data_IF_828356123179
#
_entry.id   IF_828356123179
#
_cell.length_a   1.000
_cell.length_b   1.000
_cell.length_c   1.000
_cell.angle_alpha   90.00
_cell.angle_beta   90.00
_cell.angle_gamma   90.00
#
_symmetry.space_group_name_H-M   'P 1'
#
loop_
_entity.id
_entity.type
_entity.pdbx_description
1 polymer ?
#
# COMPACT_ATOMS: atom_id res chain seq x y z
N UNK A 1 13.17 -13.05 12.90
CA UNK A 1 11.52 -13.14 13.46
C UNK A 1 10.85 -11.88 12.73
N UNK A 2 9.88 -12.56 11.64
CA UNK A 2 8.90 -11.88 11.24
C UNK A 2 8.19 -10.54 11.45
N UNK A 3 8.88 -9.54 10.16
CA UNK A 3 8.38 -8.41 10.61
C UNK A 3 7.34 -7.62 9.88
N UNK A 4 6.64 -7.11 10.50
CA UNK A 4 5.56 -6.34 9.43
C UNK A 4 5.79 -5.41 8.60
N UNK A 5 5.96 -5.61 7.55
CA UNK A 5 6.28 -4.31 6.17
C UNK A 5 4.68 -3.97 5.87
N UNK A 6 4.56 -2.65 5.67
CA UNK A 6 3.47 -1.41 4.73
C UNK A 6 4.08 -0.80 3.66
N UNK A 7 3.58 -1.10 2.25
CA UNK A 7 4.41 -0.56 0.96
C UNK A 7 2.82 0.59 0.80
N UNK A 8 3.07 1.40 0.82
CA UNK A 8 2.08 2.43 -0.32
C UNK A 8 2.63 2.78 -1.42
N UNK A 9 1.89 2.06 -2.72
CA UNK A 9 1.58 2.16 -3.52
C UNK A 9 1.22 3.07 -4.38
N UNK A 10 1.69 3.95 -4.93
CA UNK A 10 0.90 5.15 -5.39
C UNK A 10 1.01 5.14 -7.16
N UNK A 11 -0.42 5.23 -7.83
CA UNK A 11 -0.44 5.12 -8.77
C UNK A 11 -0.15 6.53 -9.65
N UNK A 12 0.03 6.61 -10.75
CA UNK A 12 0.97 7.98 -11.74
C UNK A 12 -0.50 8.05 -12.39
N UNK A 13 -0.89 9.54 -12.37
CA UNK A 13 -1.85 10.15 -12.72
C UNK A 13 -2.28 9.83 -13.83
N UNK A 14 -1.21 8.90 -14.85
CA UNK A 14 -1.66 9.06 -16.22
C UNK A 14 -1.99 7.56 -16.23
N UNK A 15 -1.75 6.69 -15.39
CA UNK A 15 -2.24 5.43 -15.45
C UNK A 15 -4.12 5.05 -15.46
N UNK A 16 -4.92 6.14 -14.63
CA UNK A 16 -6.07 6.28 -14.14
C UNK A 16 -5.84 4.73 -13.02
N UNK A 17 -4.98 4.43 -12.39
CA UNK A 17 -5.07 3.70 -11.43
C UNK A 17 -5.73 3.93 -10.17
N UNK A 18 -5.39 3.46 -9.15
CA UNK A 18 -6.03 3.99 -7.48
C UNK A 18 -4.77 3.84 -6.73
N UNK A 19 -3.83 4.59 -5.45
CA UNK A 19 -3.18 4.57 -4.69
C UNK A 19 -3.59 2.83 -4.21
N UNK A 20 -2.99 2.42 -3.60
CA UNK A 20 -2.75 1.21 -3.23
C UNK A 20 -2.03 1.20 -1.67
N UNK A 21 -2.25 0.25 -0.96
CA UNK A 21 -1.79 -0.04 0.31
C UNK A 21 -1.47 -1.28 0.37
N UNK A 22 -0.44 -2.15 0.30
CA UNK A 22 0.07 -3.23 0.82
C UNK A 22 0.59 -3.77 2.19
N UNK A 23 0.18 -4.69 3.06
CA UNK A 23 0.92 -5.18 4.37
C UNK A 23 0.71 -6.84 4.08
N UNK A 24 2.86 -6.52 4.08
CA UNK A 24 2.98 -8.24 4.74
C UNK A 24 3.51 -8.41 5.92
N UNK A 25 3.48 -9.96 6.42
CA UNK A 25 5.49 -10.25 7.05
C UNK A 25 6.25 -10.95 6.61
N UNK A 26 7.50 -10.64 6.83
CA UNK A 26 8.49 -10.53 5.75
C UNK A 26 9.72 -11.09 6.83
N UNK A 27 10.56 -11.47 6.77
CA UNK A 27 12.32 -12.21 7.36
C UNK A 27 12.86 -10.99 6.44
N UNK A 28 12.66 -10.19 5.69
CA UNK A 28 13.59 -9.31 5.24
C UNK A 28 12.48 -8.03 4.24
N UNK A 29 12.96 -7.10 4.15
CA UNK A 29 12.52 -5.95 3.30
C UNK A 29 12.16 -6.75 1.61
N UNK A 30 13.57 -7.06 1.37
CA UNK A 30 13.91 -7.97 0.26
C UNK A 30 12.35 -9.02 -0.21
N UNK A 31 12.31 -9.74 0.73
CA UNK A 31 11.04 -10.94 0.60
C UNK A 31 9.88 -9.85 0.82
N UNK A 32 9.52 -9.26 1.38
CA UNK A 32 8.27 -7.95 1.22
C UNK A 32 8.29 -7.47 -0.15
N UNK A 33 9.20 -6.64 -0.62
CA UNK A 33 8.93 -6.64 -1.78
C UNK A 33 8.73 -7.96 -2.90
N UNK A 34 9.28 -8.99 -2.80
CA UNK A 34 9.07 -9.84 -3.65
C UNK A 34 7.40 -10.30 -3.71
N UNK A 35 6.77 -10.15 -2.58
CA UNK A 35 5.38 -10.47 -1.92
C UNK A 35 4.57 -9.40 -2.54
N UNK A 36 4.80 -8.24 -2.51
CA UNK A 36 4.22 -7.35 -3.47
C UNK A 36 4.69 -7.13 -4.98
N UNK A 37 5.57 -7.86 -4.93
CA UNK A 37 5.12 -7.73 -6.65
C UNK A 37 4.67 -8.80 -7.41
N UNK A 38 4.42 -10.07 -6.77
CA UNK A 38 3.39 -11.02 -6.48
C UNK A 38 2.36 -10.65 -6.63
N UNK A 39 1.85 -10.01 -5.66
CA UNK A 39 0.44 -9.51 -5.70
C UNK A 39 -0.18 -8.58 -6.79
N UNK A 40 1.14 -7.77 -6.89
CA UNK A 40 0.93 -6.88 -8.15
C UNK A 40 0.31 -7.45 -9.35
N UNK A 41 1.11 -8.52 -9.69
CA UNK A 41 1.09 -9.52 -10.69
C UNK A 41 0.20 -10.58 -10.98
N UNK A 42 -0.29 -10.55 -10.07
CA UNK A 42 -1.60 -11.56 -9.38
C UNK A 42 -2.86 -10.73 -9.92
N UNK A 43 -2.95 -9.06 -9.37
CA UNK A 43 -3.89 -8.98 -10.05
C UNK A 43 -3.55 -7.99 -11.22
N UNK A 44 -3.25 -8.49 -12.49
CA UNK A 44 -2.92 -8.26 -13.58
C UNK A 44 -2.60 -6.66 -13.52
N UNK A 45 -1.85 -6.05 -12.41
CA UNK A 45 -1.47 -4.66 -12.13
C UNK A 45 -0.01 -4.51 -13.04
N UNK A 46 0.51 -3.61 -13.55
CA UNK A 46 1.30 -3.74 -14.77
C UNK A 46 2.33 -2.26 -13.81
N UNK A 47 3.82 -2.24 -13.40
CA UNK A 47 4.36 -1.57 -12.41
C UNK A 47 4.71 -0.46 -13.10
N UNK A 48 4.45 -0.07 -14.65
CA UNK A 48 5.06 1.08 -15.33
C UNK A 48 3.65 2.31 -14.60
N UNK A 49 2.58 1.79 -13.92
CA UNK A 49 1.61 2.08 -13.72
C UNK A 49 1.81 3.15 -12.58
N UNK A 50 2.55 2.33 -11.60
CA UNK A 50 3.06 2.61 -10.18
C UNK A 50 4.24 3.52 -10.58
N UNK A 51 4.51 4.49 -9.19
CA UNK A 51 5.95 4.68 -8.60
C UNK A 51 6.67 3.38 -7.83
N UNK A 52 7.76 3.40 -7.92
CA UNK A 52 8.31 3.03 -6.98
C UNK A 52 7.70 2.48 -5.76
N UNK A 53 7.56 1.80 -4.83
CA UNK A 53 6.63 1.62 -3.99
C UNK A 53 7.33 1.80 -2.60
N UNK A 54 7.12 2.59 -1.62
CA UNK A 54 7.69 2.89 -0.69
C UNK A 54 7.44 2.08 0.70
N UNK A 55 8.71 1.76 1.66
CA UNK A 55 7.88 1.14 2.93
C UNK A 55 7.76 2.28 3.60
N UNK A 56 6.32 1.98 4.29
CA UNK A 56 5.51 3.44 4.78
C UNK A 56 5.66 3.01 6.33
N UNK A 57 5.24 3.85 7.35
CA UNK A 57 5.15 3.00 8.88
C UNK A 57 4.08 2.36 8.42
N UNK A 58 3.83 1.64 9.89
CA UNK A 58 2.25 1.07 9.95
C UNK A 58 1.50 1.58 10.90
N UNK A 59 0.27 1.78 10.13
CA UNK A 59 -0.57 2.63 10.36
C UNK A 59 -1.31 2.52 11.91
N UNK A 60 -0.86 2.64 13.16
CA UNK A 60 -0.70 2.46 14.14
C UNK A 60 -2.06 2.55 14.65
N UNK A 61 -3.26 1.71 15.00
CA UNK A 61 -4.26 2.40 15.91
C UNK A 61 -5.69 2.53 14.42
N UNK A 62 -5.29 1.69 13.35
CA UNK A 62 -6.13 1.67 12.14
C UNK A 62 -5.91 0.47 11.64
N UNK A 63 -7.20 -0.05 11.67
CA UNK A 63 -7.47 -1.69 10.67
C UNK A 63 -7.04 -2.09 9.86
N UNK A 64 -5.41 -2.70 9.56
CA UNK A 64 -4.82 -2.67 8.76
C UNK A 64 -5.61 -3.43 7.55
N UNK A 65 -5.45 -3.77 6.34
CA UNK A 65 -6.14 -4.30 5.37
C UNK A 65 -4.94 -5.85 5.41
N UNK A 66 -5.86 -7.10 5.02
CA UNK A 66 -5.42 -8.67 5.25
C UNK A 66 -4.01 -8.46 4.76
N UNK A 67 -3.43 -9.40 5.04
CA UNK A 67 -1.95 -9.99 4.70
C UNK A 67 -2.13 -10.39 3.31
N UNK A 68 -1.32 -9.62 2.77
CA UNK A 68 -0.50 -10.15 1.09
C UNK A 68 -1.95 -9.63 -0.06
N UNK A 69 -2.57 -8.82 0.63
CA UNK A 69 -3.85 -8.31 -0.43
C UNK A 69 -3.39 -6.92 -0.54
N UNK A 70 -3.71 -6.42 -1.77
CA UNK A 70 -3.90 -5.22 -2.56
C UNK A 70 -5.29 -3.95 -1.72
N UNK A 71 -5.07 -3.36 -1.46
CA UNK A 71 -6.10 -2.61 -0.27
C UNK A 71 -6.56 -1.37 -0.88
N UNK A 72 -7.17 -1.06 -2.02
CA UNK A 72 -7.15 0.51 -2.84
C UNK A 72 -8.17 0.95 -1.93
N UNK A 73 -9.57 0.62 -0.86
CA UNK A 73 -10.10 1.13 -0.24
C UNK A 73 -9.81 1.80 1.39
N UNK A 74 -8.54 1.47 1.80
CA UNK A 74 -7.52 1.81 2.67
C UNK A 74 -7.19 3.29 1.99
N UNK A 75 -6.79 3.56 1.04
CA UNK A 75 -5.95 4.75 0.38
C UNK A 75 -7.17 5.45 -0.02
N UNK A 76 -8.15 5.34 -0.40
CA UNK A 76 -9.39 6.02 -0.07
C UNK A 76 -9.87 6.99 0.79
N UNK A 77 -9.75 5.60 2.04
CA UNK A 77 -10.24 6.35 3.54
C UNK A 77 -9.00 7.11 4.20
N UNK A 78 -7.53 6.33 3.72
CA UNK A 78 -6.99 7.41 4.47
C UNK A 78 -5.73 7.95 3.52
N UNK A 79 -5.09 8.95 4.06
CA UNK A 79 -3.41 8.87 3.27
C UNK A 79 -2.27 9.22 4.25
N UNK A 80 -1.56 9.59 3.37
CA UNK A 80 0.02 9.66 3.86
C UNK A 80 0.35 10.86 4.08
N UNK A 81 0.44 11.67 5.17
CA UNK A 81 0.89 12.78 5.18
C UNK A 81 2.57 12.44 5.99
N UNK A 82 3.82 13.48 5.56
CA UNK A 82 4.85 12.76 5.79
C UNK A 82 4.62 11.47 6.15
N UNK A 83 5.45 11.11 7.62
CA UNK A 83 5.04 9.34 7.95
C UNK A 83 4.13 9.08 8.32
N UNK A 84 3.04 9.78 8.35
CA UNK A 84 1.52 9.60 9.35
C UNK A 84 0.26 9.35 8.57
N UNK A 85 -0.16 7.73 8.55
CA UNK A 85 -1.42 7.92 8.41
C UNK A 85 -2.57 8.56 8.86
N UNK A 86 -3.29 9.60 7.73
CA UNK A 86 -4.32 10.21 8.71
C UNK A 86 -5.60 9.98 8.04
N UNK A 87 -6.95 10.24 8.46
CA UNK A 87 -7.84 9.93 8.07
C UNK A 87 -8.36 10.52 6.93
N UNK A 88 -8.80 10.77 5.56
CA UNK A 88 -9.10 11.88 4.81
C UNK A 88 -10.11 12.31 4.89
N UNK A 89 -10.42 13.44 5.10
CA UNK A 89 -11.68 14.18 5.26
C UNK A 89 -12.80 13.58 4.25
N UNK A 90 -13.99 12.99 4.80
CA UNK A 90 -14.97 12.82 3.84
C UNK A 90 -15.35 13.98 2.83
N UNK A 91 -15.61 14.11 1.77
CA UNK A 91 -15.84 14.64 0.92
C UNK A 91 -17.46 15.02 1.43
N UNK A 92 -17.41 16.22 1.91
CA UNK A 92 -19.02 16.73 2.46
C UNK A 92 -19.16 17.21 0.93
N UNK A 93 -20.14 16.33 0.51
CA UNK A 93 -21.30 16.57 -0.50
C UNK A 93 -22.04 17.46 0.31
#
# INVERSE_FOLDING_TARGET
MPEYFAFFIKAKKQSGQQDMLFCCQADSVRVAYSQLYRALTANALHLDDYFTPRRTPLPIGIKLPAEGKLDRAFCRRYHLVGDRWLKRPRPVC
#
